data_IF_045852547887
#
_entry.id   IF_045852547887
#
_cell.length_a   1.000
_cell.length_b   1.000
_cell.length_c   1.000
_cell.angle_alpha   90.00
_cell.angle_beta   90.00
_cell.angle_gamma   90.00
#
_symmetry.space_group_name_H-M   'P 1'
#
loop_
_entity.id
_entity.type
_entity.pdbx_description
1 polymer ?
#
# COMPACT_ATOMS: atom_id res chain seq x y z
N UNK A 1 -19.81 10.62 -13.19
CA UNK A 1 -19.58 10.28 -14.24
C UNK A 1 -18.09 11.26 -14.87
N UNK A 2 -16.88 10.95 -15.31
CA UNK A 2 -15.99 11.47 -15.75
C UNK A 2 -15.69 10.12 -16.58
N UNK A 3 -15.52 10.90 -18.57
CA UNK A 3 -15.86 10.28 -19.31
C UNK A 3 -13.98 9.96 -19.46
N UNK A 4 -13.72 9.19 -20.41
CA UNK A 4 -12.30 8.77 -21.08
C UNK A 4 -11.88 10.25 -21.13
N UNK A 5 -12.80 11.27 -21.97
CA UNK A 5 -12.46 12.57 -22.43
C UNK A 5 -11.61 13.44 -21.14
N UNK A 6 -11.93 13.35 -19.92
CA UNK A 6 -11.44 14.24 -19.11
C UNK A 6 -10.36 13.45 -18.27
N UNK A 7 -10.06 12.28 -18.48
CA UNK A 7 -8.66 11.56 -18.76
C UNK A 7 -7.82 12.05 -18.99
N UNK A 8 -8.26 11.92 -20.70
CA UNK A 8 -7.29 12.66 -21.70
C UNK A 8 -7.23 13.79 -21.84
N UNK A 9 -8.32 14.62 -21.70
CA UNK A 9 -8.01 15.96 -20.91
C UNK A 9 -7.08 16.44 -19.91
N UNK A 10 -6.98 15.64 -18.84
CA UNK A 10 -6.21 16.28 -17.32
C UNK A 10 -4.95 15.72 -17.81
N UNK A 11 -4.68 14.44 -18.74
CA UNK A 11 -3.75 14.11 -18.54
C UNK A 11 -2.80 15.01 -19.92
N UNK A 12 -3.48 15.32 -21.16
CA UNK A 12 -2.79 16.46 -22.09
C UNK A 12 -2.83 17.86 -21.74
N UNK A 13 -3.51 18.21 -20.45
CA UNK A 13 -3.01 19.88 -19.81
C UNK A 13 -2.74 19.45 -18.33
N UNK A 14 -1.80 18.70 -18.39
CA UNK A 14 -1.33 18.75 -17.13
C UNK A 14 0.05 18.56 -17.47
N UNK A 15 0.87 19.30 -15.97
CA UNK A 15 2.52 19.65 -16.37
C UNK A 15 3.07 18.24 -15.29
N UNK A 16 2.20 17.63 -14.21
CA UNK A 16 2.43 16.76 -13.24
C UNK A 16 2.33 15.10 -14.24
N UNK A 17 0.78 15.20 -15.15
CA UNK A 17 0.76 14.40 -15.61
C UNK A 17 2.15 14.17 -16.30
N UNK A 18 2.69 15.15 -17.43
CA UNK A 18 3.88 14.57 -18.42
C UNK A 18 5.15 14.73 -17.62
N UNK A 19 5.77 14.93 -16.09
CA UNK A 19 6.57 14.80 -15.26
C UNK A 19 6.04 13.29 -14.77
N UNK A 20 5.32 12.59 -14.34
CA UNK A 20 4.90 11.52 -14.17
C UNK A 20 5.18 10.32 -15.01
N UNK A 21 4.88 10.71 -16.73
CA UNK A 21 4.83 10.09 -17.44
C UNK A 21 6.66 10.12 -18.26
N UNK A 22 7.04 10.48 -18.02
CA UNK A 22 8.32 11.00 -18.18
C UNK A 22 9.19 10.06 -16.94
N UNK A 23 8.87 9.81 -16.15
CA UNK A 23 9.66 8.57 -15.44
C UNK A 23 9.59 7.12 -16.37
N UNK A 24 10.21 6.63 -16.00
CA UNK A 24 10.45 5.51 -16.34
C UNK A 24 10.84 3.82 -15.52
N UNK A 25 9.50 3.19 -15.58
CA UNK A 25 9.71 2.32 -14.70
C UNK A 25 10.94 1.41 -14.87
N UNK A 26 11.57 1.16 -15.60
CA UNK A 26 12.82 0.90 -15.80
C UNK A 26 14.14 1.24 -15.16
N UNK A 27 14.22 2.49 -14.75
CA UNK A 27 15.02 3.57 -14.00
C UNK A 27 14.68 2.98 -12.34
N UNK A 28 14.28 2.27 -11.86
CA UNK A 28 14.26 1.71 -10.89
C UNK A 28 14.71 1.43 -10.61
N UNK A 29 15.22 2.27 -8.84
CA UNK A 29 16.71 1.71 -8.26
C UNK A 29 16.09 0.55 -7.17
N UNK A 30 17.08 -0.41 -6.75
CA UNK A 30 17.17 -1.38 -5.82
C UNK A 30 15.74 -2.19 -6.04
N UNK A 31 16.11 -3.34 -5.37
CA UNK A 31 14.97 -4.41 -5.37
C UNK A 31 13.42 -3.98 -4.71
N UNK A 32 13.02 -3.19 -3.91
CA UNK A 32 11.84 -2.29 -3.96
C UNK A 32 11.59 -1.38 -4.87
N UNK A 33 12.85 -1.15 -5.94
CA UNK A 33 12.01 -0.53 -7.04
C UNK A 33 11.71 1.09 -6.74
N UNK A 34 12.32 2.10 -6.26
CA UNK A 34 12.34 3.80 -5.74
C UNK A 34 12.61 3.99 -7.24
N UNK A 35 11.65 4.80 -7.84
CA UNK A 35 11.85 5.34 -9.34
C UNK A 35 11.82 6.91 -9.12
N UNK A 36 10.98 7.76 -8.37
CA UNK A 36 11.19 9.31 -7.81
C UNK A 36 10.50 9.64 -6.61
N UNK A 37 10.61 10.41 -5.70
CA UNK A 37 10.12 10.98 -5.16
C UNK A 37 9.03 12.68 -5.52
N UNK A 38 9.68 12.76 -7.18
CA UNK A 38 8.89 14.01 -7.92
C UNK A 38 8.37 13.17 -8.79
N UNK A 39 7.25 13.28 -9.58
CA UNK A 39 6.29 14.78 -8.91
C UNK A 39 5.50 14.64 -7.32
N UNK A 40 5.62 14.94 -6.89
CA UNK A 40 5.31 14.84 -5.78
C UNK A 40 3.70 14.51 -5.15
N UNK A 41 3.03 13.96 -4.65
CA UNK A 41 1.40 12.95 -4.31
C UNK A 41 0.77 14.24 -4.59
N UNK A 42 -0.26 14.07 -5.89
CA UNK A 42 -1.25 14.85 -6.02
C UNK A 42 -2.55 13.59 -6.70
N UNK A 43 -3.52 14.50 -7.04
CA UNK A 43 -4.65 13.59 -7.45
C UNK A 43 -4.42 13.19 -9.26
N UNK A 44 -3.75 13.90 -10.36
CA UNK A 44 -3.37 14.13 -11.10
C UNK A 44 -1.75 13.01 -11.37
N UNK A 45 -0.78 13.37 -10.61
CA UNK A 45 0.15 11.66 -10.48
C UNK A 45 -0.42 10.39 -9.76
N UNK A 46 -1.21 10.63 -9.24
CA UNK A 46 -1.75 9.45 -8.44
C UNK A 46 -2.72 8.56 -9.61
N UNK A 47 -3.58 9.58 -10.40
CA UNK A 47 -4.11 9.30 -11.72
C UNK A 47 -2.80 8.96 -13.10
N UNK A 48 -2.03 9.29 -13.20
CA UNK A 48 -0.85 8.89 -14.06
C UNK A 48 -0.09 7.39 -13.33
N UNK A 49 0.24 7.47 -11.85
CA UNK A 49 0.74 6.39 -11.56
C UNK A 49 0.19 5.26 -12.27
N UNK A 50 -1.25 4.97 -11.26
CA UNK A 50 -1.93 3.77 -11.99
C UNK A 50 -2.15 3.52 -13.23
N UNK A 51 -1.50 3.97 -14.32
CA UNK A 51 -1.68 3.67 -16.09
C UNK A 51 -0.81 3.20 -15.72
N UNK A 52 0.29 3.33 -15.29
CA UNK A 52 2.22 3.08 -15.66
C UNK A 52 2.67 2.02 -14.54
N UNK A 53 1.94 1.46 -13.96
CA UNK A 53 2.34 0.28 -12.85
C UNK A 53 2.88 0.63 -11.28
N UNK A 54 2.94 1.84 -11.66
CA UNK A 54 3.58 2.64 -10.35
C UNK A 54 3.05 2.77 -9.35
N UNK A 55 3.35 2.61 -7.99
CA UNK A 55 2.70 3.00 -6.55
C UNK A 55 3.34 3.90 -5.81
N UNK A 56 2.49 5.04 -5.03
CA UNK A 56 2.90 5.71 -4.34
C UNK A 56 3.13 4.83 -2.89
N UNK A 57 4.44 4.96 -2.36
CA UNK A 57 4.40 4.31 -1.19
C UNK A 57 6.22 5.16 -0.83
N UNK A 58 6.64 4.76 0.45
CA UNK A 58 7.87 4.87 1.39
C UNK A 58 8.64 3.94 1.33
N UNK A 59 10.13 4.01 1.49
CA UNK A 59 10.97 3.37 1.89
C UNK A 59 12.04 3.67 2.85
N UNK A 60 12.80 2.98 3.80
CA UNK A 60 13.53 3.11 5.20
C UNK A 60 14.85 3.68 4.36
N UNK A 61 15.47 5.02 4.51
CA UNK A 61 16.77 4.95 4.06
C UNK A 61 17.03 4.53 6.10
N UNK A 62 17.96 3.65 6.09
CA UNK A 62 18.96 3.46 7.61
C UNK A 62 20.21 4.23 7.50
N UNK A 63 20.71 4.28 8.26
CA UNK A 63 21.96 4.86 8.62
C UNK A 63 22.58 3.83 9.32
N UNK A 64 24.40 3.68 8.66
CA UNK A 64 25.39 2.60 9.24
C UNK A 64 26.91 3.70 8.85
N UNK A 65 27.50 3.41 10.02
CA UNK A 65 28.91 4.15 9.68
C UNK A 65 29.65 3.43 8.69
N UNK A 66 29.50 2.54 8.20
CA UNK A 66 30.20 1.82 7.17
C UNK A 66 29.89 0.82 6.25
N UNK A 67 29.72 -0.08 5.76
CA UNK A 67 29.41 -0.94 4.19
C UNK A 67 29.17 -2.41 5.24
N UNK A 68 29.85 -2.59 6.17
CA UNK A 68 30.15 -3.68 7.27
C UNK A 68 29.09 -3.88 7.77
N UNK A 69 28.97 -2.49 8.52
CA UNK A 69 27.34 -2.51 9.54
C UNK A 69 26.68 -2.54 8.96
N UNK A 70 26.31 -1.88 7.75
CA UNK A 70 24.93 -1.99 6.55
C UNK A 70 24.88 -3.52 6.55
N UNK A 71 25.79 -4.23 6.22
CA UNK A 71 25.97 -5.82 5.84
C UNK A 71 25.18 -6.74 6.71
N UNK A 72 25.91 -6.51 7.80
CA UNK A 72 25.68 -6.63 9.24
C UNK A 72 24.26 -6.59 9.70
N UNK A 73 23.57 -5.39 9.38
CA UNK A 73 22.48 -4.95 9.83
C UNK A 73 21.13 -5.27 8.86
N UNK A 74 21.75 -5.45 7.50
CA UNK A 74 21.20 -5.82 6.41
C UNK A 74 20.42 -7.36 6.44
N UNK A 75 21.56 -8.46 6.71
CA UNK A 75 21.35 -9.73 7.10
C UNK A 75 20.54 -9.85 8.73
N UNK A 76 20.65 -9.04 9.33
CA UNK A 76 20.12 -9.00 10.41
C UNK A 76 18.29 -8.77 10.66
N UNK A 77 17.71 -8.15 9.46
CA UNK A 77 16.74 -7.11 9.23
C UNK A 77 16.34 -8.32 8.09
N UNK A 78 16.89 -8.94 7.33
CA UNK A 78 16.42 -9.90 6.25
C UNK A 78 16.41 -11.17 6.48
N UNK A 79 17.11 -11.52 7.41
CA UNK A 79 17.45 -13.09 8.59
C UNK A 79 16.75 -13.14 9.59
N UNK A 80 14.96 -13.54 9.71
CA UNK A 80 14.48 -13.44 10.92
C UNK A 80 14.17 -14.97 11.07
N UNK A 81 14.31 -15.22 12.23
CA UNK A 81 13.75 -16.97 12.75
C UNK A 81 14.41 -18.12 11.48
N UNK A 82 15.60 -17.59 10.38
CA UNK A 82 16.08 -18.64 9.55
C UNK A 82 15.16 -18.42 8.08
N UNK A 83 14.20 -17.00 8.15
CA UNK A 83 13.29 -16.69 7.11
C UNK A 83 14.17 -15.35 6.75
N UNK A 84 13.92 -15.53 5.46
CA UNK A 84 14.61 -14.08 4.40
C UNK A 84 12.73 -13.31 4.32
N UNK A 85 12.83 -12.19 5.04
CA UNK A 85 11.96 -11.19 4.88
C UNK A 85 12.34 -9.90 3.75
N UNK A 86 12.51 -10.44 2.20
CA UNK A 86 12.95 -9.74 1.30
C UNK A 86 12.22 -8.21 1.30
N UNK A 87 11.18 -7.82 1.48
CA UNK A 87 10.64 -6.64 1.67
C UNK A 87 11.30 -5.54 3.16
N UNK A 88 12.24 -6.10 3.56
CA UNK A 88 13.29 -5.39 4.55
C UNK A 88 14.27 -4.72 4.14
N UNK A 89 14.62 -5.31 2.25
CA UNK A 89 15.54 -4.62 1.58
C UNK A 89 15.49 -3.55 1.86
N UNK A 90 16.59 -2.23 2.30
CA UNK A 90 16.58 -1.06 1.94
C UNK A 90 17.52 -0.19 1.17
N UNK A 91 17.43 0.66 1.63
CA UNK A 91 18.94 2.28 1.30
C UNK A 91 19.88 2.42 2.76
N UNK A 92 20.75 2.34 2.74
CA UNK A 92 21.98 2.76 3.42
C UNK A 92 22.46 4.28 3.32
N UNK A 93 21.99 5.00 4.16
CA UNK A 93 23.15 6.14 4.45
C UNK A 93 24.37 6.05 4.96
N UNK A 94 25.33 6.08 4.13
CA UNK A 94 26.35 5.68 4.95
C UNK A 94 27.36 7.06 5.43
N UNK A 95 27.29 7.58 6.99
CA UNK A 95 27.25 8.37 8.05
C UNK A 95 28.18 7.88 9.57
N UNK A 96 28.51 9.02 9.75
CA UNK A 96 29.33 9.48 11.07
C UNK A 96 28.02 9.22 12.21
N UNK A 97 26.83 9.93 11.71
CA UNK A 97 25.76 10.05 12.35
C UNK A 97 25.50 8.87 13.58
N UNK A 98 25.70 9.27 14.64
CA UNK A 98 25.40 8.18 15.84
C UNK A 98 24.20 8.88 16.68
N UNK A 99 23.66 8.09 17.63
CA UNK A 99 22.69 7.91 18.08
C UNK A 99 21.96 9.02 18.96
N UNK A 100 22.74 9.68 19.41
CA UNK A 100 22.14 10.97 19.89
C UNK A 100 22.23 11.85 19.28
N UNK A 101 23.24 12.12 18.66
CA UNK A 101 22.83 13.28 17.34
C UNK A 101 21.65 12.85 16.28
N UNK A 102 20.47 11.79 16.44
CA UNK A 102 19.73 11.60 15.56
C UNK A 102 19.04 11.35 16.39
N UNK A 103 18.83 11.20 17.66
CA UNK A 103 17.96 11.33 18.54
C UNK A 103 17.32 12.89 18.88
N UNK A 104 18.50 13.83 19.16
CA UNK A 104 18.56 15.17 19.17
C UNK A 104 17.94 15.96 17.64
N UNK A 105 18.30 15.43 16.76
CA UNK A 105 17.51 16.17 15.56
C UNK A 105 15.90 15.58 15.19
N UNK A 106 16.19 14.34 15.95
CA UNK A 106 14.29 14.05 15.86
C UNK A 106 13.80 15.25 16.46
N UNK A 107 14.05 15.83 17.53
CA UNK A 107 13.47 16.94 18.22
C UNK A 107 13.01 18.42 17.81
N UNK A 108 14.20 18.63 16.80
CA UNK A 108 14.50 19.76 15.80
C UNK A 108 12.70 19.94 14.94
N UNK A 109 12.75 21.01 14.20
CA UNK A 109 11.36 21.50 13.45
C UNK A 109 11.55 20.47 12.22
N UNK A 110 10.82 20.17 11.43
CA UNK A 110 10.63 19.08 10.21
C UNK A 110 11.43 19.48 8.95
N UNK A 111 11.42 21.02 8.95
CA UNK A 111 12.06 21.27 7.85
C UNK A 111 13.85 21.23 8.09
N UNK A 112 14.22 21.88 9.20
CA UNK A 112 15.48 21.77 9.68
C UNK A 112 15.90 20.19 9.80
N UNK A 113 15.48 19.25 10.14
CA UNK A 113 15.72 17.38 9.95
C UNK A 113 15.52 17.60 8.45
N UNK A 114 14.61 17.58 7.80
CA UNK A 114 14.65 17.74 6.46
C UNK A 114 15.60 18.09 5.06
N UNK A 115 16.51 19.57 5.93
CA UNK A 115 17.14 20.39 5.22
C UNK A 115 18.95 19.40 5.54
N UNK A 116 19.01 18.77 6.84
CA UNK A 116 19.89 18.21 6.99
C UNK A 116 20.23 17.06 6.41
N UNK A 117 19.15 15.91 6.58
CA UNK A 117 18.98 14.60 5.65
C UNK A 117 19.37 14.94 4.19
N UNK A 118 19.01 16.18 3.36
CA UNK A 118 19.24 16.12 2.12
C UNK A 118 20.23 16.26 1.84
N UNK A 119 21.32 17.17 2.56
CA UNK A 119 22.48 17.11 2.13
C UNK A 119 23.56 15.89 2.28
N UNK A 120 23.37 14.75 3.99
CA UNK A 120 23.41 14.00 4.18
C UNK A 120 23.90 12.75 3.67
N UNK A 121 22.41 12.94 2.88
CA UNK A 121 22.19 11.83 1.22
C UNK A 121 23.28 11.91 0.49
N UNK A 122 23.70 13.51 -0.25
CA UNK A 122 24.59 13.71 -1.03
C UNK A 122 25.57 13.03 -0.91
N UNK A 123 26.04 12.77 0.31
CA UNK A 123 27.50 12.23 0.75
C UNK A 123 27.48 10.79 0.71
N UNK A 124 26.60 9.92 0.40
CA UNK A 124 26.51 8.59 -0.16
C UNK A 124 25.15 7.93 0.38
N UNK A 125 24.07 7.22 -0.76
CA UNK A 125 23.05 6.34 -0.13
C UNK A 125 23.73 5.21 -1.56
N UNK A 126 23.31 3.89 -0.77
CA UNK A 126 23.78 2.59 -1.26
C UNK A 126 22.44 1.59 -0.80
N UNK A 127 22.75 0.58 -1.77
CA UNK A 127 20.84 -0.05 -1.63
C UNK A 127 22.20 -1.55 -1.45
N UNK A 128 21.48 -2.41 -1.50
CA UNK A 128 22.17 -3.88 -1.69
C UNK A 128 20.80 -4.61 -2.53
N UNK A 129 21.58 -5.12 -4.10
CA UNK A 129 20.95 -5.74 -4.85
C UNK A 129 21.85 -6.93 -5.45
N UNK A 130 22.12 -7.94 -4.80
CA UNK A 130 23.00 -9.14 -4.38
C UNK A 130 24.79 -8.41 -4.45
N UNK A 131 24.75 -7.52 -4.20
CA UNK A 131 25.69 -6.29 -4.21
C UNK A 131 25.63 -5.08 -3.56
N UNK A 132 26.25 -4.20 -2.84
CA UNK A 132 26.64 -3.07 -2.78
C UNK A 132 26.21 -2.06 -3.57
N UNK A 133 25.14 -1.46 -4.10
CA UNK A 133 25.63 -0.34 -5.62
C UNK A 133 25.21 1.09 -5.00
N UNK A 134 25.94 1.79 -4.96
CA UNK A 134 26.05 3.42 -4.84
C UNK A 134 25.20 4.08 -5.60
N UNK A 135 24.13 4.86 -5.14
CA UNK A 135 23.32 5.46 -5.73
C UNK A 135 24.13 7.39 -6.31
N UNK A 136 23.79 6.87 -7.55
CA UNK A 136 24.21 8.22 -7.90
C UNK A 136 23.74 9.31 -7.71
N UNK A 137 24.69 10.65 -7.10
CA UNK A 137 24.45 11.83 -6.48
C UNK A 137 23.88 12.60 -7.78
N UNK A 138 23.50 12.39 -9.09
CA UNK A 138 22.54 13.24 -9.65
C UNK A 138 21.20 12.71 -9.66
N UNK A 139 21.34 11.28 -9.33
CA UNK A 139 20.19 10.79 -9.36
C UNK A 139 19.23 11.28 -7.81
N UNK A 140 20.09 11.20 -6.92
CA UNK A 140 19.44 11.87 -5.56
C UNK A 140 18.88 13.22 -5.24
N UNK A 141 19.83 13.95 -6.53
CA UNK A 141 19.48 15.07 -6.23
C UNK A 141 18.34 15.76 -6.87
N UNK A 142 17.58 14.77 -8.04
CA UNK A 142 16.86 14.83 -9.25
C UNK A 142 15.66 14.34 -8.31
N UNK A 143 15.59 12.56 -7.77
CA UNK A 143 14.67 12.18 -7.58
C UNK A 143 14.51 12.28 -6.16
N UNK A 144 15.51 12.32 -4.87
CA UNK A 144 14.72 12.07 -3.77
C UNK A 144 14.28 13.61 -3.31
N UNK A 145 13.12 13.54 -2.63
CA UNK A 145 12.54 14.76 -2.12
C UNK A 145 13.23 14.55 -0.16
N UNK A 146 13.52 15.68 0.07
CA UNK A 146 13.46 16.55 1.34
C UNK A 146 12.46 15.35 1.96
N UNK A 147 13.21 14.21 3.05
CA UNK A 147 13.43 13.24 3.53
C UNK A 147 12.07 14.03 4.49
N UNK A 148 10.84 12.78 4.88
CA UNK A 148 9.52 13.03 5.39
C UNK A 148 9.86 12.63 7.17
N UNK A 149 10.36 11.88 7.43
CA UNK A 149 10.00 11.98 8.89
C UNK A 149 11.41 10.90 9.51
N UNK A 150 12.13 11.32 10.63
CA UNK A 150 12.86 10.35 11.25
C UNK A 150 12.35 9.51 12.17
N UNK A 151 12.73 8.10 12.44
CA UNK A 151 11.63 7.05 13.21
C UNK A 151 12.65 6.51 13.87
N UNK A 152 12.65 5.99 14.67
CA UNK A 152 13.43 4.99 15.71
C UNK A 152 12.16 3.42 15.92
N UNK A 153 12.47 2.25 15.33
CA UNK A 153 11.88 1.44 15.77
C UNK A 153 12.63 0.47 16.50
N UNK A 154 12.21 -0.18 17.65
CA UNK A 154 13.25 -0.93 18.18
C UNK A 154 13.28 -2.37 17.63
N UNK A 155 14.74 -2.97 17.46
CA UNK A 155 15.39 -4.25 16.55
C UNK A 155 15.54 -3.66 15.32
N UNK A 156 15.14 -2.07 14.81
CA UNK A 156 15.91 -1.71 13.89
C UNK A 156 16.75 -0.44 13.06
N UNK A 157 17.04 0.16 14.63
CA UNK A 157 17.39 1.19 14.60
C UNK A 157 16.68 2.53 13.90
N UNK A 158 17.78 3.69 13.96
CA UNK A 158 16.97 5.01 13.23
C UNK A 158 16.92 4.90 11.63
N UNK A 159 15.66 5.10 11.30
CA UNK A 159 15.86 5.67 9.37
C UNK A 159 14.62 6.53 9.20
N UNK A 160 15.24 7.28 8.31
CA UNK A 160 14.55 8.17 7.77
C UNK A 160 13.41 7.50 6.61
N UNK A 161 12.20 7.85 6.79
CA UNK A 161 10.97 7.45 5.54
C UNK A 161 11.60 8.16 3.97
N UNK A 162 11.43 7.85 3.10
CA UNK A 162 12.04 8.54 2.02
C UNK A 162 10.33 8.07 0.81
N UNK A 163 9.49 9.11 0.89
CA UNK A 163 8.19 8.57 0.13
C UNK A 163 8.51 9.40 -1.64
N UNK A 164 7.20 8.28 -2.12
CA UNK A 164 7.52 8.25 -3.44
C UNK A 164 6.91 7.67 -4.58
N UNK A 165 7.43 7.08 -5.85
CA UNK A 165 7.01 6.30 -6.90
C UNK A 165 7.58 5.36 -6.67
N UNK A 166 7.14 4.36 -6.67
CA UNK A 166 8.03 2.61 -6.68
C UNK A 166 7.13 1.66 -7.85
N UNK A 167 8.33 1.27 -8.26
CA UNK A 167 7.85 -0.03 -9.38
C UNK A 167 8.90 -0.62 -8.97
N UNK A 168 8.08 -2.00 -7.95
CA UNK A 168 9.26 -2.71 -7.25
C UNK A 168 9.51 -3.97 -7.88
N UNK A 169 10.46 -5.10 -8.38
CA UNK A 169 11.11 -5.59 -8.99
C UNK A 169 10.20 -6.97 -9.25
N UNK A 170 9.49 -7.50 -8.07
CA UNK A 170 8.64 -7.76 -7.66
C UNK A 170 7.13 -7.44 -7.21
N UNK A 171 6.48 -7.51 -7.48
CA UNK A 171 4.95 -7.22 -7.59
C UNK A 171 3.65 -7.82 -7.26
N UNK A 172 3.18 -7.94 -6.10
CA UNK A 172 2.18 -8.87 -5.86
C UNK A 172 0.92 -8.43 -5.97
N UNK A 173 0.33 -9.77 -6.30
CA UNK A 173 -0.96 -9.78 -7.04
C UNK A 173 -2.07 -10.97 -6.44
N UNK A 174 -3.19 -10.58 -6.73
CA UNK A 174 -4.13 -11.49 -6.76
C UNK A 174 -4.76 -12.02 -7.81
N UNK A 175 -4.90 -13.30 -8.69
CA UNK A 175 -4.78 -13.41 -9.79
C UNK A 175 -6.37 -14.29 -9.71
N UNK A 176 -7.66 -13.99 -10.29
CA UNK A 176 -8.87 -14.37 -10.12
C UNK A 176 -9.27 -16.27 -10.43
N UNK A 177 -8.56 -16.66 -11.39
CA UNK A 177 -7.97 -18.04 -11.80
C UNK A 177 -7.37 -19.01 -10.47
N UNK A 178 -6.66 -18.41 -9.54
CA UNK A 178 -5.93 -18.81 -8.40
C UNK A 178 -7.66 -19.45 -7.40
N UNK A 179 -7.97 -18.47 -7.74
CA UNK A 179 -9.34 -18.58 -6.37
C UNK A 179 -10.83 -19.40 -6.71
N UNK A 180 -10.77 -19.57 -8.03
CA UNK A 180 -12.26 -20.37 -8.84
C UNK A 180 -12.01 -21.77 -7.99
N UNK A 181 -13.20 -22.31 -7.33
CA UNK A 181 -13.47 -23.14 -6.77
C UNK A 181 -12.56 -23.57 -5.44
N UNK A 182 -12.20 -22.61 -4.83
CA UNK A 182 -11.18 -22.83 -3.97
C UNK A 182 -12.53 -23.13 -2.71
N UNK A 183 -11.80 -23.77 -1.50
CA UNK A 183 -12.29 -24.25 -0.04
C UNK A 183 -12.56 -22.78 0.61
N UNK A 184 -11.47 -21.79 0.27
CA UNK A 184 -11.51 -20.68 0.99
C UNK A 184 -12.70 -19.61 0.69
N UNK A 185 -13.03 -19.56 -0.62
CA UNK A 185 -14.35 -18.51 -1.50
C UNK A 185 -15.34 -19.22 -0.61
N UNK A 186 -15.66 -20.64 -1.37
CA UNK A 186 -16.97 -21.27 -0.60
C UNK A 186 -17.10 -21.22 1.06
N UNK A 187 -16.20 -20.81 1.95
CA UNK A 187 -16.07 -21.15 3.35
C UNK A 187 -16.76 -19.15 3.34
N UNK A 188 -15.94 -18.48 2.69
CA UNK A 188 -16.25 -16.94 2.89
C UNK A 188 -17.67 -16.73 2.04
N UNK A 189 -18.18 -16.94 0.91
CA UNK A 189 -19.31 -17.44 0.83
C UNK A 189 -20.80 -17.60 1.90
N UNK A 190 -20.01 -18.89 2.47
CA UNK A 190 -21.33 -19.44 3.78
C UNK A 190 -21.04 -18.35 4.60
N UNK A 191 -20.01 -17.65 5.16
CA UNK A 191 -20.03 -16.15 6.54
C UNK A 191 -20.84 -14.96 5.82
N UNK A 192 -20.59 -14.81 4.32
CA UNK A 192 -21.97 -13.73 3.74
C UNK A 192 -22.45 -13.84 4.00
N UNK A 193 -23.68 -15.33 3.47
CA UNK A 193 -25.22 -15.58 3.75
C UNK A 193 -25.29 -15.37 5.42
N UNK A 194 -24.30 -15.93 6.32
CA UNK A 194 -24.70 -16.32 7.57
C UNK A 194 -24.68 -14.35 8.20
N UNK A 195 -23.80 -13.87 8.04
CA UNK A 195 -23.85 -12.30 8.03
C UNK A 195 -24.66 -10.96 6.95
N UNK A 196 -25.28 -11.58 6.22
CA UNK A 196 -26.45 -10.70 5.89
C UNK A 196 -27.55 -11.39 6.40
N UNK A 197 -28.01 -12.58 6.60
CA UNK A 197 -29.09 -13.05 7.42
C UNK A 197 -28.85 -12.14 9.10
N UNK A 198 -28.25 -12.26 9.54
CA UNK A 198 -27.95 -11.03 10.96
C UNK A 198 -28.04 -10.00 10.84
N UNK A 199 -28.04 -9.01 9.65
CA UNK A 199 -28.61 -7.66 9.16
C UNK A 199 -27.23 -6.79 8.98
N UNK A 200 -26.21 -7.71 8.70
CA UNK A 200 -25.39 -7.01 8.26
C UNK A 200 -25.43 -6.67 6.60
N UNK A 201 -24.67 -5.63 6.00
CA UNK A 201 -24.56 -4.76 4.65
C UNK A 201 -23.45 -5.08 4.42
N UNK A 202 -22.89 -5.08 2.71
CA UNK A 202 -22.04 -4.79 2.36
C UNK A 202 -22.20 -3.08 1.76
N UNK A 203 -21.81 -2.00 1.43
CA UNK A 203 -22.20 -0.74 1.46
C UNK A 203 -20.52 -0.14 -0.23
N UNK A 204 -20.51 0.57 -0.67
CA UNK A 204 -19.45 0.97 -1.88
C UNK A 204 -19.59 2.24 -1.40
N UNK A 205 -18.33 2.99 -1.72
CA UNK A 205 -18.22 4.19 -1.55
C UNK A 205 -19.05 5.49 -1.11
N UNK A 206 -19.48 4.80 0.16
CA UNK A 206 -20.27 6.11 1.22
C UNK A 206 -19.63 6.31 2.56
N UNK A 207 -18.23 5.85 2.64
CA UNK A 207 -17.40 6.45 3.80
C UNK A 207 -15.98 6.08 3.62
N UNK A 208 -15.36 6.18 2.56
CA UNK A 208 -14.23 6.02 2.23
C UNK A 208 -13.09 6.54 3.25
N UNK A 209 -13.19 7.97 3.78
CA UNK A 209 -12.79 8.55 5.05
C UNK A 209 -12.59 7.17 6.18
N UNK A 210 -13.78 7.15 6.93
CA UNK A 210 -13.58 6.36 7.44
C UNK A 210 -13.47 4.88 7.46
N UNK A 211 -13.26 4.20 6.51
CA UNK A 211 -12.73 3.07 5.67
C UNK A 211 -10.93 3.79 5.57
N UNK A 212 -10.41 4.57 5.39
CA UNK A 212 -8.62 4.65 5.51
C UNK A 212 -8.13 4.79 6.90
N UNK A 213 -8.81 5.85 7.55
CA UNK A 213 -9.31 5.92 9.17
C UNK A 213 -8.31 4.41 9.85
N UNK A 214 -10.28 3.89 9.73
CA UNK A 214 -9.88 2.51 9.98
C UNK A 214 -8.45 1.46 9.64
N UNK A 215 -8.30 1.67 8.53
CA UNK A 215 -6.71 1.14 8.02
C UNK A 215 -5.58 1.92 8.96
N UNK A 216 -5.81 3.34 8.91
CA UNK A 216 -4.75 3.77 9.47
C UNK A 216 -4.64 3.33 11.29
N UNK A 217 -5.46 3.45 11.82
CA UNK A 217 -5.51 3.45 13.61
C UNK A 217 -5.96 2.03 13.91
N UNK A 218 -5.08 0.77 12.63
CA UNK A 218 -6.00 -0.45 13.44
C UNK A 218 -4.32 -0.42 13.88
N UNK A 219 -4.79 -1.15 14.99
CA UNK A 219 -3.16 -2.03 15.78
C UNK A 219 -2.72 -3.00 14.88
N UNK A 220 -1.83 -3.23 15.00
CA UNK A 220 -0.61 -4.33 14.08
C UNK A 220 0.09 -4.49 15.28
N UNK A 221 0.69 -6.13 15.15
CA UNK A 221 1.26 -6.77 16.15
C UNK A 221 2.61 -6.37 16.45
N UNK A 222 2.88 -5.50 17.27
CA UNK A 222 4.40 -4.69 17.71
C UNK A 222 4.29 -3.54 17.32
N UNK A 223 3.36 -2.85 16.68
CA UNK A 223 2.76 -1.50 16.38
C UNK A 223 2.00 -0.80 17.55
N UNK A 224 1.77 0.20 17.90
CA UNK A 224 0.99 1.16 19.40
C UNK A 224 -0.55 1.92 17.53
N UNK A 225 -0.94 1.95 18.15
CA UNK A 225 -2.97 2.56 17.30
C UNK A 225 -2.17 3.71 16.20
N UNK A 226 -2.25 3.63 15.25
CA UNK A 226 -1.61 4.70 14.87
C UNK A 226 0.34 4.89 14.00
N UNK A 227 0.82 3.76 14.95
CA UNK A 227 2.41 4.29 14.74
C UNK A 227 2.61 3.41 13.63
N UNK A 228 3.42 4.25 12.71
CA UNK A 228 4.32 3.37 11.28
C UNK A 228 2.94 3.55 10.38
N UNK A 229 1.27 3.98 10.34
CA UNK A 229 0.69 3.69 8.84
C UNK A 229 1.50 4.60 8.17
N UNK A 230 1.24 4.31 6.68
CA UNK A 230 1.67 5.48 5.44
C UNK A 230 0.25 6.31 5.15
N UNK A 231 -0.79 6.23 5.75
CA UNK A 231 -2.35 6.49 5.75
C UNK A 231 -1.84 8.08 6.53
N UNK A 232 -1.87 9.11 6.04
CA UNK A 232 -1.78 10.75 6.33
C UNK A 232 -2.83 11.14 5.87
N UNK A 233 -3.51 12.27 6.82
CA UNK A 233 -4.35 13.28 6.65
C UNK A 233 -4.72 13.56 4.82
N UNK A 234 -2.75 13.71 4.31
CA UNK A 234 -3.58 14.41 3.08
C UNK A 234 -3.60 13.40 2.39
N UNK A 235 -3.03 12.10 2.48
CA UNK A 235 -3.51 10.99 1.67
C UNK A 235 -5.06 10.57 1.56
N UNK A 236 -5.07 10.61 3.08
CA UNK A 236 -6.88 10.67 3.06
C UNK A 236 -8.00 11.74 1.83
N UNK A 237 -7.71 12.65 2.49
CA UNK A 237 -8.25 13.82 1.25
C UNK A 237 -8.28 13.63 -0.29
N UNK A 238 -7.11 13.03 -0.53
CA UNK A 238 -6.67 12.75 -1.88
C UNK A 238 -7.76 11.64 -2.57
N UNK A 239 -7.86 10.41 -1.51
CA UNK A 239 -8.81 9.25 -2.07
C UNK A 239 -9.75 9.69 -2.23
N UNK A 240 -10.70 11.00 -1.26
CA UNK A 240 -12.08 11.31 -0.89
C UNK A 240 -12.34 11.90 -2.08
N UNK A 241 -10.91 13.14 -2.67
CA UNK A 241 -11.27 13.69 -4.24
C UNK A 241 -11.41 12.90 -5.64
N UNK A 242 -10.37 11.61 -5.60
CA UNK A 242 -10.80 10.57 -6.34
C UNK A 242 -11.85 9.77 -6.96
N UNK A 243 -12.18 9.61 -5.02
CA UNK A 243 -13.77 8.61 -5.02
C UNK A 243 -14.54 9.60 -6.02
N UNK A 244 -14.71 10.93 -5.57
CA UNK A 244 -16.04 11.92 -6.36
C UNK A 244 -15.15 11.89 -8.21
N UNK A 245 -14.06 11.88 -8.55
CA UNK A 245 -13.64 11.50 -9.78
C UNK A 245 -14.02 10.10 -10.73
N UNK A 246 -14.68 9.01 -9.64
CA UNK A 246 -14.63 7.94 -9.83
C UNK A 246 -13.61 6.77 -10.10
N UNK A 247 -12.26 7.32 -9.73
CA UNK A 247 -11.06 6.89 -9.71
C UNK A 247 -10.65 6.12 -8.22
N UNK A 248 -10.80 6.35 -7.16
CA UNK A 248 -11.23 5.67 -6.34
C UNK A 248 -12.02 4.70 -5.44
N UNK A 249 -11.87 4.10 -5.01
CA UNK A 249 -13.59 3.14 -4.29
C UNK A 249 -13.10 3.13 -3.09
N UNK A 250 -14.14 2.54 -2.02
CA UNK A 250 -14.50 2.13 -1.09
C UNK A 250 -15.39 1.01 -0.83
N UNK A 251 -14.89 -0.27 -0.09
CA UNK A 251 -15.95 -0.62 0.27
C UNK A 251 -16.21 -1.47 1.54
N UNK A 252 -17.36 -1.23 2.75
CA UNK A 252 -17.42 -1.35 3.74
C UNK A 252 -18.72 -2.57 3.91
N UNK A 253 -18.32 -3.10 4.99
CA UNK A 253 -19.19 -4.19 5.65
C UNK A 253 -19.61 -3.24 6.83
N UNK A 254 -21.14 -3.33 6.96
CA UNK A 254 -21.78 -2.70 8.12
C UNK A 254 -22.54 -3.67 9.05
N UNK A 255 -22.93 -3.37 10.16
CA UNK A 255 -23.34 -4.01 11.10
C UNK A 255 -24.94 -3.66 10.84
N UNK A 256 -25.69 -4.82 11.99
CA UNK A 256 -27.43 -4.29 11.67
C UNK A 256 -27.33 -2.81 12.44
N UNK A 257 -26.55 -2.20 12.98
CA UNK A 257 -26.60 -1.03 13.35
C UNK A 257 -26.40 0.43 12.66
N UNK A 258 -25.64 -0.03 11.37
CA UNK A 258 -25.47 0.47 10.54
C UNK A 258 -23.85 1.14 10.68
N UNK A 259 -22.80 0.81 11.47
CA UNK A 259 -21.62 0.95 11.63
C UNK A 259 -20.44 0.12 10.98
N UNK A 260 -19.37 0.59 10.53
CA UNK A 260 -18.76 0.16 9.59
C UNK A 260 -17.58 -0.53 10.65
N UNK A 261 -17.67 -2.00 10.10
CA UNK A 261 -16.77 -3.08 11.19
C UNK A 261 -15.79 -3.32 10.34
N UNK A 262 -15.58 -3.45 8.80
CA UNK A 262 -14.46 -3.89 8.38
C UNK A 262 -14.58 -2.88 7.22
N UNK A 263 -13.23 -3.12 6.32
CA UNK A 263 -13.48 -2.59 5.01
C UNK A 263 -12.31 -2.24 4.46
N UNK A 264 -11.90 -1.82 3.30
CA UNK A 264 -11.32 -2.11 1.94
C UNK A 264 -11.51 -0.65 1.04
N UNK A 265 -10.48 0.02 0.63
CA UNK A 265 -9.71 0.89 -0.20
C UNK A 265 -8.84 0.77 -1.10
N UNK A 266 -9.24 1.41 -2.17
CA UNK A 266 -8.20 0.96 -3.80
C UNK A 266 -8.31 2.47 -4.60
N UNK A 267 -7.73 1.85 -5.59
CA UNK A 267 -7.83 2.79 -6.70
C UNK A 267 -8.24 2.14 -8.35
N UNK A 268 -8.77 2.60 -9.31
CA UNK A 268 -9.28 1.95 -10.28
C UNK A 268 -9.23 2.88 -11.09
N UNK A 269 -7.67 2.83 -12.16
CA UNK A 269 -7.29 3.92 -13.63
C UNK A 269 -6.71 2.53 -14.44
N UNK A 270 -7.78 3.12 -15.58
CA UNK A 270 -7.49 2.51 -16.89
C UNK A 270 -7.66 0.89 -16.67
N UNK A 271 -6.20 0.11 -16.80
CA UNK A 271 -6.59 -1.30 -16.75
C UNK A 271 -5.83 -2.35 -15.39
N UNK A 272 -5.67 -1.26 -14.11
CA UNK A 272 -5.48 -1.53 -12.59
C UNK A 272 -6.73 -1.34 -12.07
N UNK A 273 -6.87 -2.23 -11.52
CA UNK A 273 -7.66 -2.29 -9.86
C UNK A 273 -6.82 -2.85 -8.77
N UNK A 274 -6.07 -1.72 -8.14
CA UNK A 274 -5.57 -2.01 -6.73
C UNK A 274 -5.82 -2.01 -5.46
N UNK A 275 -5.57 -2.98 -4.32
CA UNK A 275 -6.54 -2.68 -3.28
C UNK A 275 -5.15 -2.24 -2.12
N UNK A 276 -5.15 -1.10 -1.99
CA UNK A 276 -4.35 -0.28 -1.22
C UNK A 276 -4.03 -0.75 0.50
N UNK A 277 -5.34 -0.93 1.03
CA UNK A 277 -5.23 -1.30 2.22
C UNK A 277 -6.61 -1.75 2.42
N UNK A 278 -6.44 -2.94 3.83
CA UNK A 278 -7.75 -3.39 4.31
C UNK A 278 -7.56 -3.69 6.08
N UNK A 279 -9.20 -3.08 6.61
CA UNK A 279 -9.20 -2.69 7.74
C UNK A 279 -10.18 -4.04 8.67
N UNK A 280 -9.75 -4.24 9.94
CA UNK A 280 -10.60 -5.21 10.04
C UNK A 280 -10.29 -4.77 11.81
N UNK A 281 -11.45 -4.27 12.69
CA UNK A 281 -11.01 -4.40 14.07
C UNK A 281 -9.98 -5.55 14.70
N UNK A 282 -9.34 -5.29 15.44
CA UNK A 282 -9.14 -6.24 16.69
C UNK A 282 -9.59 -5.96 17.42
N UNK A 283 -10.41 -6.84 17.70
CA UNK A 283 -10.86 -6.54 19.11
C UNK A 283 -10.12 -6.03 20.49
N UNK A 284 -10.79 -5.09 20.27
CA UNK A 284 -11.04 -3.92 22.11
C UNK A 284 -11.99 -3.74 22.49
N UNK A 285 -13.12 -5.17 22.59
CA UNK A 285 -14.14 -4.65 23.01
C UNK A 285 -13.27 -4.99 24.85
N UNK A 286 -13.85 -3.47 25.75
CA UNK A 286 -13.52 -3.38 26.97
C UNK A 286 -14.22 -4.36 28.12
N UNK A 287 -15.13 -4.94 27.17
CA UNK A 287 -16.52 -5.73 28.23
C UNK A 287 -16.57 -7.57 27.73
N UNK A 288 -15.67 -7.74 26.75
CA UNK A 288 -15.47 -9.38 26.59
C UNK A 288 -14.51 -10.17 28.13
N UNK A 289 -15.50 -9.92 29.35
CA UNK A 289 -14.86 -10.82 30.64
C UNK A 289 -15.25 -12.44 29.77
N UNK A 290 -14.44 -13.09 29.67
CA UNK A 290 -14.66 -15.02 29.68
C UNK A 290 -14.14 -14.96 28.02
N UNK A 291 -14.38 -14.59 27.29
CA UNK A 291 -13.98 -15.11 25.77
C UNK A 291 -15.17 -15.75 24.81
N UNK A 292 -16.88 -15.80 25.72
CA UNK A 292 -17.69 -16.15 24.86
C UNK A 292 -18.65 -15.27 24.00
N UNK A 293 -17.55 -14.91 22.93
CA UNK A 293 -18.11 -14.33 22.05
C UNK A 293 -18.24 -15.47 21.00
N UNK A 294 -19.48 -16.83 21.19
CA UNK A 294 -19.82 -18.05 20.96
C UNK A 294 -20.12 -17.87 19.38
N UNK A 295 -19.71 -16.84 18.69
CA UNK A 295 -19.80 -17.39 16.91
C UNK A 295 -18.87 -16.11 15.90
N UNK A 296 -18.02 -16.07 16.50
CA UNK A 296 -16.78 -15.10 15.71
C UNK A 296 -15.05 -15.85 16.18
N UNK A 297 -14.71 -16.35 15.62
CA UNK A 297 -13.45 -17.21 15.80
C UNK A 297 -12.10 -15.76 15.72
N UNK A 298 -12.35 -14.91 14.71
CA UNK A 298 -11.54 -13.70 14.39
C UNK A 298 -12.33 -12.96 13.57
N UNK A 299 -12.44 -11.57 13.83
CA UNK A 299 -12.42 -10.50 13.08
C UNK A 299 -12.28 -10.62 11.24
N UNK A 300 -11.09 -10.83 11.15
CA UNK A 300 -10.24 -11.55 9.98
C UNK A 300 -11.41 -12.19 8.75
N UNK A 301 -12.59 -12.54 9.47
CA UNK A 301 -13.30 -13.10 8.30
C UNK A 301 -14.10 -11.48 7.98
N UNK A 302 -14.20 -10.87 8.78
CA UNK A 302 -15.12 -9.53 7.92
C UNK A 302 -14.31 -9.46 6.95
N UNK A 303 -12.86 -9.14 6.85
CA UNK A 303 -11.90 -8.63 5.96
C UNK A 303 -12.09 -9.66 4.79
N UNK A 304 -11.89 -10.48 4.87
CA UNK A 304 -12.41 -11.54 3.89
C UNK A 304 -13.25 -12.10 2.89
N UNK A 305 -14.71 -11.14 3.49
CA UNK A 305 -15.93 -11.05 3.07
C UNK A 305 -15.96 -9.74 2.12
N UNK A 306 -15.79 -8.73 3.13
CA UNK A 306 -15.13 -7.41 1.60
C UNK A 306 -14.46 -7.18 0.98
N UNK A 307 -13.31 -8.22 1.14
CA UNK A 307 -12.55 -8.45 -0.06
C UNK A 307 -12.97 -9.64 -1.36
N UNK A 308 -14.03 -10.24 -0.52
CA UNK A 308 -14.30 -11.31 -1.82
C UNK A 308 -15.47 -10.65 -2.73
N UNK A 309 -16.16 -9.02 -1.87
CA UNK A 309 -17.41 -8.84 -2.66
C UNK A 309 -16.38 -7.79 -3.90
N UNK A 310 -15.27 -7.35 -3.59
CA UNK A 310 -14.22 -6.64 -4.67
C UNK A 310 -14.14 -7.14 -5.52
N UNK A 311 -13.88 -8.52 -5.14
CA UNK A 311 -12.86 -9.53 -6.01
C UNK A 311 -14.59 -9.71 -7.37
N UNK A 312 -15.43 -10.06 -6.50
CA UNK A 312 -16.67 -10.44 -7.20
C UNK A 312 -17.11 -9.17 -8.52
N UNK A 313 -16.85 -8.08 -7.97
CA UNK A 313 -17.33 -6.72 -8.86
C UNK A 313 -16.12 -6.61 -10.35
N UNK A 314 -14.97 -6.99 -9.93
CA UNK A 314 -14.26 -6.46 -10.94
C UNK A 314 -14.11 -7.48 -11.66
N UNK A 315 -14.38 -9.02 -11.33
CA UNK A 315 -14.47 -10.03 -12.06
C UNK A 315 -15.71 -10.02 -12.97
N UNK A 316 -16.67 -9.75 -12.49
CA UNK A 316 -17.67 -9.21 -13.15
C UNK A 316 -17.75 -8.24 -14.29
N UNK A 317 -16.79 -7.11 -14.20
CA UNK A 317 -16.41 -6.03 -14.57
C UNK A 317 -15.19 -6.54 -15.80
N UNK A 318 -14.59 -7.71 -15.44
CA UNK A 318 -13.93 -7.97 -16.43
C UNK A 318 -12.50 -8.19 -16.17
N UNK A 319 -11.95 -7.56 -14.93
CA UNK A 319 -10.65 -8.00 -14.62
C UNK A 319 -10.55 -9.27 -14.11
N UNK A 320 -9.10 -9.54 -14.50
CA UNK A 320 -8.26 -10.99 -13.87
C UNK A 320 -7.43 -10.92 -12.98
N UNK A 321 -6.96 -9.89 -12.13
CA UNK A 321 -6.38 -9.66 -10.91
C UNK A 321 -6.98 -8.69 -10.28
N UNK A 322 -6.20 -8.73 -9.06
CA UNK A 322 -5.89 -7.34 -8.40
C UNK A 322 -4.73 -6.79 -7.95
N UNK A 323 -4.03 -5.88 -8.21
CA UNK A 323 -2.84 -5.47 -7.13
C UNK A 323 -2.77 -5.42 -5.99
N UNK A 324 -1.82 -5.38 -5.60
CA UNK A 324 -1.65 -5.58 -4.10
C UNK A 324 -0.48 -4.58 -3.60
N UNK A 325 0.15 -4.38 -4.73
CA UNK A 325 1.76 -3.93 -4.64
C UNK A 325 2.50 -4.83 -4.14
N UNK A 326 2.14 -4.85 -2.46
CA UNK A 326 2.97 -5.95 -1.68
C UNK A 326 1.78 -7.40 -1.26
N UNK A 327 2.35 -8.67 -1.31
CA UNK A 327 1.66 -9.40 -0.78
C UNK A 327 2.27 -9.48 0.78
N UNK A 328 1.21 -9.72 1.45
CA UNK A 328 0.77 -10.01 3.08
C UNK A 328 0.66 -11.37 3.33
N UNK A 329 1.31 -12.09 4.77
CA UNK A 329 0.60 -13.30 5.11
C UNK A 329 -0.60 -13.83 4.95
N UNK A 330 -1.47 -12.47 5.13
CA UNK A 330 -3.00 -12.78 5.09
C UNK A 330 -3.70 -12.73 3.55
N UNK A 331 -3.26 -12.02 2.43
CA UNK A 331 -3.70 -12.05 1.53
C UNK A 331 -2.76 -13.42 0.95
N UNK A 332 -1.65 -13.73 1.08
CA UNK A 332 -0.89 -14.96 0.35
C UNK A 332 -1.58 -16.37 0.77
N UNK A 333 -2.02 -16.34 2.65
CA UNK A 333 -2.63 -17.60 2.48
C UNK A 333 -4.44 -17.72 2.92
N UNK A 334 -5.23 -16.41 2.26
CA UNK A 334 -6.24 -16.51 2.37
C UNK A 334 -6.90 -16.31 0.77
N UNK A 335 -5.94 -15.93 0.40
CA UNK A 335 -6.50 -15.32 -1.51
C UNK A 335 -5.17 -15.79 -2.22
N UNK A 336 -4.71 -16.37 -1.93
CA UNK A 336 -3.16 -17.11 -2.51
C UNK A 336 -2.47 -15.93 -3.13
N UNK A 337 -2.49 -15.06 -2.83
CA UNK A 337 -1.38 -13.97 -3.07
C UNK A 337 -0.03 -14.30 -3.84
N UNK A 338 0.53 -13.76 -4.77
CA UNK A 338 1.38 -14.05 -5.48
C UNK A 338 2.29 -13.16 -5.61
N UNK A 339 3.72 -13.48 -5.51
CA UNK A 339 4.36 -12.38 -6.31
C UNK A 339 4.82 -12.58 -8.01
N UNK A 340 4.89 -11.86 -8.56
CA UNK A 340 5.38 -12.01 -10.04
C UNK A 340 6.38 -11.11 -10.67
N UNK A 341 7.32 -11.40 -11.48
CA UNK A 341 8.24 -10.42 -12.10
C UNK A 341 7.25 -9.20 -12.59
N UNK A 342 8.08 -7.63 -12.71
CA UNK A 342 7.37 -6.53 -13.32
C UNK A 342 7.05 -6.82 -14.00
N UNK A 343 7.41 -7.39 -15.21
CA UNK A 343 7.56 -7.42 -16.68
C UNK A 343 6.41 -8.39 -17.01
N UNK A 344 5.89 -8.90 -15.77
CA UNK A 344 4.78 -9.91 -15.74
C UNK A 344 3.62 -8.65 -15.48
N UNK A 345 3.65 -8.49 -14.46
CA UNK A 345 2.61 -7.36 -13.80
C UNK A 345 2.40 -6.71 -14.99
N UNK A 346 3.32 -5.98 -15.80
CA UNK A 346 3.12 -4.77 -16.87
C UNK A 346 2.32 -4.68 -17.83
N UNK A 347 2.46 -6.46 -18.05
CA UNK A 347 2.12 -7.62 -19.11
C UNK A 347 0.61 -7.63 -18.92
N UNK A 348 0.03 -8.26 -17.75
CA UNK A 348 -1.27 -8.31 -17.44
C UNK A 348 -1.87 -6.98 -17.21
N UNK A 349 -1.50 -5.52 -16.84
CA UNK A 349 -1.70 -4.46 -17.22
C UNK A 349 -2.20 -3.92 -19.09
N UNK A 350 -1.53 -4.42 -19.68
CA UNK A 350 -1.28 -4.28 -20.63
C UNK A 350 -2.67 -5.26 -21.28
N UNK A 351 -2.59 -6.51 -21.23
CA UNK A 351 -3.82 -7.58 -21.46
C UNK A 351 -5.18 -7.00 -20.73
N UNK A 352 -5.30 -6.08 -20.00
CA UNK A 352 -6.54 -5.79 -19.48
C UNK A 352 -7.19 -5.03 -19.78
N UNK A 353 -8.62 -4.81 -20.20
CA UNK A 353 -9.59 -3.60 -20.69
C UNK A 353 -9.08 -2.37 -20.04
N UNK A 354 -9.25 -1.75 -20.90
CA UNK A 354 -9.04 -0.27 -21.04
C UNK A 354 -10.75 0.22 -20.46
N UNK A 355 -10.98 0.64 -19.22
CA UNK A 355 -11.95 1.97 -19.15
C UNK A 355 -13.26 0.63 -18.22
N UNK A 356 -12.98 -0.29 -18.01
CA UNK A 356 -14.15 -1.34 -17.13
C UNK A 356 -14.46 -0.46 -16.33
N UNK A 357 -15.94 -0.52 -16.34
CA UNK A 357 -16.85 0.59 -15.15
C UNK A 357 -17.11 -1.01 -14.38
N UNK A 358 -17.04 -0.52 -13.01
CA UNK A 358 -17.27 -1.15 -11.60
C UNK A 358 -18.24 -1.02 -11.45
N UNK A 359 -19.57 -2.10 -11.26
CA UNK A 359 -21.12 -1.70 -10.65
C UNK A 359 -20.51 -1.83 -9.03
N UNK A 360 -20.44 -0.66 -8.60
CA UNK A 360 -20.66 -0.27 -7.11
C UNK A 360 -21.81 0.35 -6.86
N UNK A 361 -23.12 -0.25 -7.50
CA UNK A 361 -24.37 0.78 -7.72
C UNK A 361 -25.00 -0.61 -6.95
N UNK A 362 -25.29 -1.49 -7.71
CA UNK A 362 -25.86 -2.74 -7.64
C UNK A 362 -26.01 -3.25 -5.70
N UNK A 363 -27.04 -3.44 -5.12
CA UNK A 363 -26.84 -3.68 -3.68
C UNK A 363 -26.56 -5.47 -3.47
N UNK A 364 -25.77 -5.04 -2.57
CA UNK A 364 -25.45 -6.93 -1.80
C UNK A 364 -26.14 -7.84 -1.36
N UNK A 365 -26.12 -8.93 -2.16
CA UNK A 365 -26.96 -10.25 -1.94
C UNK A 365 -26.12 -11.40 -1.82
N UNK A 366 -25.91 -11.47 -0.98
CA UNK A 366 -24.90 -12.95 -1.12
C UNK A 366 -25.64 -14.43 -1.03
N UNK A 367 -26.92 -13.90 -1.52
CA UNK A 367 -27.99 -15.34 -1.73
C UNK A 367 -28.20 -15.74 -2.82
N UNK A 368 -27.75 -14.79 -3.87
CA UNK A 368 -28.07 -14.93 -5.61
C UNK A 368 -26.81 -15.59 -5.81
#
# INVERSE_FOLDING_TARGET
>A
MSTKSDFDRIANESDAYREMAALDVRNAIGYRGFVSAKPGLNQETMIAGTLGGFMYWGQRVHIAGDLAQALEHHNNLTIKDGKTEILMAAFYLISDLNHIQLEEMSKRPREEITKFFSEECKKGVYYYDNQWVQVPVRFLESNFIEVDLIMMNPGEGYFFYQRGWFSPAIRGVIKFSNLVGSKTVKNIRSVSRNLYRKGFNITFNQNIEAVMQGCRDQARKGQGKGAGSRITDALIKSYAELLSMGKAYSVELRNSQGDIVAGTFGFVGGSELACDSVFYPAVLQENCENNDCEDFKSNIDYAKVVMQELFDRAQMAGFQFIDLGMVTVFTKNTFKAEYIPREEFLALLENTPEDVEIDFTTEWNPLL
#
